data_IF_339201943482
#
_entry.id   IF_339201943482
#
_cell.length_a   1.000
_cell.length_b   1.000
_cell.length_c   1.000
_cell.angle_alpha   90.00
_cell.angle_beta   90.00
_cell.angle_gamma   90.00
#
_symmetry.space_group_name_H-M   'P 1'
#
loop_
_entity.id
_entity.type
_entity.pdbx_description
1 polymer ?
#
# COMPACT_ATOMS: atom_id res chain seq x y z
N UNK A 1 -21.70 -1.42 -16.38
CA UNK A 1 -21.84 -1.51 -15.46
C UNK A 1 -21.03 -0.89 -14.45
N UNK A 2 -21.45 0.40 -13.08
CA UNK A 2 -20.51 1.09 -12.56
C UNK A 2 -20.31 0.29 -11.06
N UNK A 3 -19.21 1.02 -10.32
CA UNK A 3 -19.00 -0.04 -9.29
C UNK A 3 -19.98 0.18 -8.36
N UNK A 4 -20.23 -0.64 -7.41
CA UNK A 4 -21.57 -0.98 -6.51
C UNK A 4 -20.79 -0.25 -5.02
N UNK A 5 -21.62 -0.24 -4.22
CA UNK A 5 -21.12 0.55 -2.74
C UNK A 5 -20.25 -1.31 -1.84
N UNK A 6 -20.73 -1.81 -2.51
CA UNK A 6 -20.71 -3.44 -1.48
C UNK A 6 -19.12 -3.56 -2.14
N UNK A 7 -18.68 -3.12 -3.67
CA UNK A 7 -17.03 -3.52 -4.03
C UNK A 7 -16.26 -2.25 -3.46
N UNK A 8 -16.92 -1.42 -3.25
CA UNK A 8 -16.05 -0.16 -2.85
C UNK A 8 -15.54 -0.76 -1.53
N UNK A 9 -16.64 -1.50 -0.55
CA UNK A 9 -16.22 -1.52 0.93
C UNK A 9 -15.28 -2.95 0.90
N UNK A 10 -16.08 -4.05 -0.25
CA UNK A 10 -14.57 -4.88 -0.57
C UNK A 10 -12.97 -4.76 -0.82
N UNK A 11 -12.89 -3.48 -1.51
CA UNK A 11 -11.64 -2.95 -1.70
C UNK A 11 -11.35 -2.05 -0.36
N UNK A 12 -11.58 -1.64 0.28
CA UNK A 12 -11.30 -0.65 1.51
C UNK A 12 -11.25 -2.20 2.41
N UNK A 13 -11.60 -3.46 2.48
CA UNK A 13 -11.56 -4.44 3.68
C UNK A 13 -9.78 -4.79 2.99
N UNK A 14 -9.86 -4.90 1.78
CA UNK A 14 -8.76 -5.95 1.07
C UNK A 14 -7.40 -4.67 1.43
N UNK A 15 -7.42 -3.47 1.15
CA UNK A 15 -6.51 -2.08 1.49
C UNK A 15 -6.55 -2.42 3.15
N UNK A 16 -7.13 -2.84 4.13
CA UNK A 16 -6.93 -2.98 5.28
C UNK A 16 -6.34 -3.85 6.03
N UNK A 17 -6.41 -4.90 5.12
CA UNK A 17 -5.60 -6.52 5.46
C UNK A 17 -3.97 -6.08 4.62
N UNK A 18 -4.23 -5.78 3.67
CA UNK A 18 -2.70 -5.64 3.03
C UNK A 18 -1.64 -4.47 3.92
N UNK A 19 -2.42 -3.10 4.46
CA UNK A 19 -2.32 -2.38 5.17
C UNK A 19 -1.59 -2.84 6.42
N UNK A 20 -1.98 -3.82 6.80
CA UNK A 20 -1.78 -5.21 8.41
C UNK A 20 -0.33 -5.45 8.11
N UNK A 21 -0.45 -6.31 6.70
CA UNK A 21 0.36 -7.20 6.09
C UNK A 21 2.09 -6.34 6.20
N UNK A 22 1.60 -5.17 5.67
CA UNK A 22 2.49 -4.24 5.54
C UNK A 22 3.23 -3.87 6.86
N UNK A 23 2.44 -3.15 7.58
CA UNK A 23 2.55 -2.66 9.49
C UNK A 23 3.22 -4.10 9.79
N UNK A 24 3.00 -5.47 9.70
CA UNK A 24 4.00 -6.36 10.35
C UNK A 24 5.42 -6.52 9.40
N UNK A 25 5.47 -6.26 8.31
CA UNK A 25 6.63 -6.06 7.31
C UNK A 25 7.92 -5.19 7.47
N UNK A 26 7.08 -3.79 7.87
CA UNK A 26 7.81 -3.25 8.68
C UNK A 26 8.77 -2.80 9.44
N UNK A 27 7.38 -3.30 11.04
CA UNK A 27 8.02 -4.17 12.20
C UNK A 27 9.07 -5.00 11.89
N UNK A 28 8.60 -6.03 11.43
CA UNK A 28 9.96 -7.29 11.26
C UNK A 28 11.40 -6.65 10.72
N UNK A 29 11.36 -5.63 10.27
CA UNK A 29 12.38 -4.71 9.48
C UNK A 29 13.11 -3.78 10.27
N UNK A 30 12.34 -3.07 11.05
CA UNK A 30 12.46 -2.35 12.37
C UNK A 30 12.76 -3.10 13.40
N UNK A 31 12.83 -4.64 13.74
CA UNK A 31 13.46 -5.00 15.07
C UNK A 31 14.68 -5.15 14.37
N UNK A 32 14.54 -6.07 12.83
CA UNK A 32 16.01 -6.62 12.17
C UNK A 32 17.18 -5.40 11.90
N UNK A 33 16.74 -3.82 11.68
CA UNK A 33 17.24 -3.33 11.80
C UNK A 33 18.21 -2.12 13.04
N UNK A 34 17.63 -2.29 14.04
CA UNK A 34 17.64 -2.33 15.70
C UNK A 34 18.98 -3.22 15.94
N UNK A 35 18.63 -4.62 15.41
CA UNK A 35 19.93 -5.75 15.46
C UNK A 35 21.04 -5.40 15.18
N UNK A 36 20.69 -5.14 13.81
CA UNK A 36 22.48 -4.84 12.75
C UNK A 36 22.48 -3.64 13.44
N UNK A 37 21.96 -2.49 13.59
CA UNK A 37 22.74 -1.59 14.46
C UNK A 37 23.15 -1.58 15.73
N UNK A 38 22.85 -2.73 16.21
CA UNK A 38 23.65 -2.76 17.70
C UNK A 38 25.06 -3.72 16.95
N UNK A 39 24.83 -4.25 16.43
CA UNK A 39 26.03 -5.18 15.74
C UNK A 39 27.13 -4.04 15.19
N UNK A 40 27.03 -3.13 14.36
CA UNK A 40 27.54 -1.83 13.65
C UNK A 40 28.21 -0.94 14.92
N UNK A 41 27.56 -0.91 15.55
CA UNK A 41 28.34 -0.17 16.92
C UNK A 41 29.29 -0.75 18.39
N UNK A 42 29.34 -2.30 18.02
CA UNK A 42 30.26 -3.20 17.88
C UNK A 42 31.49 -3.57 17.15
N UNK A 43 31.00 -3.30 16.14
CA UNK A 43 32.24 -3.35 14.58
C UNK A 43 31.90 -2.55 13.68
N UNK A 44 32.38 -1.10 14.56
CA UNK A 44 32.45 0.17 14.03
C UNK A 44 32.91 -0.27 12.17
N UNK A 45 34.22 -0.51 12.30
CA UNK A 45 35.22 -0.79 10.99
C UNK A 45 34.02 -1.74 9.71
N UNK A 46 33.09 -2.52 10.16
CA UNK A 46 32.59 -3.35 9.33
C UNK A 46 32.21 -2.69 7.86
N UNK A 47 32.24 -2.60 6.89
CA UNK A 47 31.89 -2.49 5.51
C UNK A 47 30.28 -3.13 5.22
N UNK A 48 30.16 -4.57 5.56
CA UNK A 48 29.57 -5.29 5.34
C UNK A 48 28.39 -5.01 5.71
N UNK A 49 28.12 -4.85 7.61
CA UNK A 49 27.15 -4.68 8.37
C UNK A 49 26.66 -3.44 8.14
N UNK A 50 27.55 -2.29 7.31
CA UNK A 50 26.88 -0.34 7.41
C UNK A 50 25.92 -0.89 5.45
N UNK A 51 26.62 -1.78 4.92
CA UNK A 51 25.68 -2.18 3.89
C UNK A 51 24.54 -2.62 4.03
N UNK A 52 24.40 -3.69 4.84
CA UNK A 52 23.21 -4.48 5.64
C UNK A 52 22.03 -3.63 6.24
N UNK A 53 22.86 -2.36 7.14
CA UNK A 53 21.57 -1.36 7.77
C UNK A 53 21.15 -0.94 6.99
N UNK A 54 21.70 0.17 5.43
CA UNK A 54 21.60 0.61 4.54
C UNK A 54 20.34 0.10 3.68
N UNK A 55 20.45 -0.99 3.52
CA UNK A 55 19.49 -1.93 2.92
C UNK A 55 18.37 -2.29 3.31
N UNK A 56 18.45 -2.33 4.58
CA UNK A 56 17.15 -2.09 5.38
C UNK A 56 16.52 -1.20 5.58
N UNK A 57 17.14 -0.57 5.74
CA UNK A 57 16.76 1.24 5.64
C UNK A 57 16.19 1.33 4.28
N UNK A 58 16.39 1.23 3.63
CA UNK A 58 15.88 1.58 2.25
C UNK A 58 14.62 0.51 1.57
N UNK A 59 14.65 -0.92 2.45
CA UNK A 59 13.37 -1.52 2.17
C UNK A 59 12.66 -0.87 2.56
N UNK A 60 12.65 -0.45 4.08
CA UNK A 60 11.86 0.51 4.96
C UNK A 60 11.23 1.68 4.14
N UNK A 61 11.69 2.18 3.85
CA UNK A 61 11.66 3.61 3.19
C UNK A 61 11.03 3.00 1.67
N UNK A 62 11.15 2.29 1.20
CA UNK A 62 10.29 1.59 -0.09
C UNK A 62 8.91 1.06 0.27
N UNK A 63 8.50 0.39 1.37
CA UNK A 63 7.27 -0.67 1.84
C UNK A 63 6.16 1.04 2.17
N UNK A 64 6.86 2.00 3.06
CA UNK A 64 6.44 2.75 3.63
C UNK A 64 5.96 3.90 2.52
N UNK A 65 6.38 3.94 1.42
CA UNK A 65 6.26 4.90 0.29
C UNK A 65 5.32 4.10 -0.66
N UNK A 66 5.33 3.38 -0.82
CA UNK A 66 4.16 2.25 -1.81
C UNK A 66 2.76 1.97 -0.78
N UNK A 67 3.16 2.26 0.22
CA UNK A 67 2.05 2.04 1.45
C UNK A 67 1.07 3.19 1.55
N UNK A 68 1.69 4.33 1.59
CA UNK A 68 1.63 5.52 1.51
C UNK A 68 0.70 6.35 0.06
N UNK A 69 1.21 5.73 -1.10
CA UNK A 69 0.51 5.86 -2.33
C UNK A 69 -0.71 5.05 -2.79
N UNK A 70 -0.38 3.75 -2.03
CA UNK A 70 -1.35 2.60 -2.13
C UNK A 70 -2.72 3.61 -1.48
N UNK A 71 -2.78 4.01 0.02
CA UNK A 71 -3.77 4.71 0.82
C UNK A 71 -3.89 5.91 -0.01
N UNK A 72 -3.57 6.47 -0.84
CA UNK A 72 -3.82 7.84 -1.61
C UNK A 72 -4.98 7.45 -2.78
N UNK A 73 -4.15 6.43 -3.51
CA UNK A 73 -5.64 6.07 -4.49
C UNK A 73 -6.46 5.37 -3.79
N UNK A 74 -6.98 5.04 -2.60
CA UNK A 74 -8.18 4.95 -1.90
C UNK A 74 -8.94 6.49 -1.67
N UNK A 75 -8.06 7.37 -1.37
CA UNK A 75 -8.82 8.03 -1.18
C UNK A 75 -9.37 9.12 -2.36
N UNK A 76 -8.49 9.08 -3.39
CA UNK A 76 -8.59 9.38 -4.97
C UNK A 76 -10.18 8.58 -4.92
N UNK A 77 -10.31 7.26 -5.12
CA UNK A 77 -11.37 6.27 -5.22
C UNK A 77 -12.48 7.02 -4.01
N UNK A 78 -12.68 7.58 -3.13
CA UNK A 78 -13.78 7.77 -2.30
C UNK A 78 -14.25 8.96 -2.80
N UNK A 79 -13.36 9.84 -3.42
CA UNK A 79 -13.48 11.20 -3.55
C UNK A 79 -14.58 11.12 -4.98
N UNK A 80 -13.93 9.95 -5.82
CA UNK A 80 -14.62 9.77 -7.31
C UNK A 80 -16.13 8.91 -7.25
N UNK A 81 -16.05 8.24 -6.12
CA UNK A 81 -17.13 7.69 -5.61
C UNK A 81 -18.44 8.27 -5.17
N UNK A 82 -18.03 9.34 -4.24
CA UNK A 82 -18.61 10.56 -3.80
C UNK A 82 -19.02 11.59 -4.85
N UNK A 83 -18.38 11.62 -5.68
CA UNK A 83 -18.81 12.50 -6.86
C UNK A 83 -19.41 11.81 -7.74
N UNK A 84 -19.38 11.21 -8.47
CA UNK A 84 -20.35 9.51 -9.16
C UNK A 84 -21.86 10.18 -8.21
N UNK A 85 -21.68 9.41 -6.81
CA UNK A 85 -23.07 9.27 -6.06
C UNK A 85 -23.61 10.89 -6.29
N UNK A 86 -22.93 12.02 -5.76
CA UNK A 86 -23.60 13.10 -5.79
C UNK A 86 -24.09 13.47 -7.31
N UNK A 87 -23.15 13.39 -8.30
CA UNK A 87 -23.90 13.50 -9.70
C UNK A 87 -25.38 12.81 -9.85
N UNK A 88 -25.00 11.13 -9.83
CA UNK A 88 -26.76 10.69 -9.87
C UNK A 88 -27.54 11.13 -9.27
N UNK A 89 -27.68 11.86 -7.93
CA UNK A 89 -28.15 12.26 -7.16
C UNK A 89 -29.20 13.76 -8.11
N UNK A 90 -28.33 14.86 -8.52
CA UNK A 90 -29.01 15.66 -9.40
C UNK A 90 -29.66 15.79 -10.66
N UNK A 91 -29.33 14.94 -11.18
CA UNK A 91 -29.67 14.85 -12.73
C UNK A 91 -30.32 13.77 -13.27
N UNK A 92 -30.40 12.48 -13.22
CA UNK A 92 -30.75 11.42 -13.89
C UNK A 92 -30.43 12.16 -15.33
N UNK A 93 -29.28 12.64 -15.79
CA UNK A 93 -29.73 13.17 -17.07
C UNK A 93 -28.09 13.51 -17.70
N UNK A 94 -27.32 13.39 -16.61
CA UNK A 94 -25.77 13.72 -16.93
C UNK A 94 -25.11 12.36 -17.78
N UNK A 95 -24.56 13.13 -18.86
CA UNK A 95 -23.61 11.83 -19.83
C UNK A 95 -22.71 11.00 -19.63
N UNK A 96 -22.10 12.72 -18.14
CA UNK A 96 -20.79 11.97 -17.90
C UNK A 96 -20.82 10.48 -16.55
N UNK A 97 -22.32 10.50 -16.72
CA UNK A 97 -22.52 9.55 -15.20
C UNK A 97 -21.54 8.03 -15.71
N UNK A 98 -21.51 7.67 -16.53
CA UNK A 98 -21.24 6.59 -17.47
C UNK A 98 -19.36 6.83 -18.00
N UNK A 99 -18.89 8.21 -17.86
CA UNK A 99 -17.70 7.87 -17.80
C UNK A 99 -16.61 7.99 -16.58
N UNK A 100 -17.30 9.13 -15.63
CA UNK A 100 -17.36 9.06 -14.14
C UNK A 100 -17.38 7.41 -13.86
N UNK A 101 -18.24 6.55 -13.90
CA UNK A 101 -18.36 5.45 -13.57
C UNK A 101 -16.90 4.37 -14.15
N UNK A 102 -16.60 4.40 -15.09
CA UNK A 102 -15.45 4.28 -16.18
C UNK A 102 -14.15 3.98 -15.20
N UNK A 103 -13.89 5.63 -14.76
CA UNK A 103 -12.91 6.09 -14.01
C UNK A 103 -12.89 5.52 -12.95
N UNK A 104 -13.85 5.44 -12.19
CA UNK A 104 -14.29 4.16 -10.50
C UNK A 104 -13.93 3.46 -10.91
N UNK A 105 -14.17 2.29 -11.61
CA UNK A 105 -14.04 1.20 -12.42
C UNK A 105 -12.21 0.97 -12.59
N UNK A 106 -12.00 1.72 -13.12
CA UNK A 106 -10.12 1.53 -13.33
C UNK A 106 -9.43 1.65 -12.21
N UNK A 107 -10.18 3.46 -11.40
CA UNK A 107 -9.18 3.47 -10.02
C UNK A 107 -9.30 2.11 -9.50
N UNK A 108 -10.57 1.66 -9.35
CA UNK A 108 -10.18 0.15 -8.51
C UNK A 108 -9.73 -1.07 -9.25
N UNK A 109 -9.67 -1.02 -10.33
CA UNK A 109 -8.46 -2.30 -10.61
C UNK A 109 -6.97 -1.69 -10.71
N UNK A 110 -6.51 -0.41 -10.45
CA UNK A 110 -5.58 -0.34 -10.06
C UNK A 110 -5.00 -0.13 -8.97
N UNK A 111 -6.31 0.28 -7.98
CA UNK A 111 -5.70 0.12 -7.02
C UNK A 111 -5.33 -1.65 -6.43
N UNK A 112 -6.47 -2.74 -6.77
CA UNK A 112 -5.95 -4.03 -6.49
C UNK A 112 -4.77 -4.32 -6.97
N UNK A 113 -4.27 -3.99 -8.27
CA UNK A 113 -2.94 -4.27 -8.71
C UNK A 113 -1.87 -3.76 -7.40
N UNK A 114 -2.45 -2.35 -7.07
CA UNK A 114 -0.74 -1.74 -6.19
C UNK A 114 -0.46 -2.62 -5.06
N UNK A 115 -2.10 -3.03 -4.76
CA UNK A 115 -1.91 -3.65 -3.10
C UNK A 115 -1.77 -4.65 -3.13
N UNK A 116 -2.11 -5.81 -4.25
CA UNK A 116 -1.19 -7.36 -4.56
C UNK A 116 0.16 -7.24 -4.90
N UNK A 117 0.59 -5.99 -5.45
CA UNK A 117 2.21 -5.69 -5.66
C UNK A 117 2.82 -5.53 -3.84
N UNK A 118 2.13 -4.89 -3.10
CA UNK A 118 2.76 -4.48 -1.83
C UNK A 118 2.42 -6.04 -1.23
N UNK A 119 1.14 -6.27 -0.97
CA UNK A 119 1.66 -7.50 -0.14
C UNK A 119 2.71 -8.53 -0.64
N UNK A 120 2.84 -8.46 -1.48
CA UNK A 120 3.74 -9.93 -2.26
C UNK A 120 5.30 -8.91 -1.98
N UNK A 121 5.92 -7.40 -2.46
CA UNK A 121 6.71 -7.17 -1.47
C UNK A 121 7.10 -7.09 -0.19
N UNK A 122 5.70 -6.94 0.61
CA UNK A 122 5.70 -6.80 1.77
C UNK A 122 5.76 -8.39 2.41
N UNK A 123 5.56 -9.71 1.83
CA UNK A 123 5.58 -11.07 2.30
C UNK A 123 7.10 -11.48 1.63
N UNK A 124 7.19 -10.66 0.88
CA UNK A 124 8.96 -11.12 0.26
C UNK A 124 10.02 -10.51 1.07
N UNK A 125 9.82 -9.66 1.81
CA UNK A 125 10.87 -9.03 2.82
C UNK A 125 10.82 -9.12 3.83
N UNK A 126 9.63 -9.59 4.11
CA UNK A 126 9.54 -10.78 5.80
C UNK A 126 10.77 -12.46 5.54
N UNK A 127 9.92 -12.43 4.32
CA UNK A 127 10.82 -14.36 4.02
C UNK A 127 12.15 -13.77 4.42
N UNK A 128 12.91 -12.59 3.63
CA UNK A 128 13.61 -12.55 3.61
C UNK A 128 14.88 -12.24 5.04
N UNK A 129 14.09 -12.05 6.04
CA UNK A 129 14.99 -11.37 7.41
C UNK A 129 14.90 -13.14 8.16
N UNK A 130 15.76 -12.79 9.18
CA UNK A 130 16.20 -14.17 10.02
C UNK A 130 15.00 -13.75 11.22
N UNK A 131 14.57 -14.97 11.46
CA UNK A 131 13.40 -15.39 12.58
C UNK A 131 12.39 -14.66 12.31
N UNK A 132 12.16 -14.40 11.11
CA UNK A 132 10.67 -13.65 10.47
C UNK A 132 9.76 -14.84 10.45
#
# INVERSE_FOLDING_TARGET
MGVTAREAADAAAEAERVARTVALAVDAVDDALARAQGVARQLPGSADVQATVQRMGERRGQLLTKLHDAVGEIGELYARLLELSTTAGLAGIDTDAGSRAAEVNDSLDAIRIVFAELETDASRTRAMLPGA
#
